data_IF_898525272049
#
_entry.id   IF_898525272049
#
_cell.length_a   1.000
_cell.length_b   1.000
_cell.length_c   1.000
_cell.angle_alpha   90.00
_cell.angle_beta   90.00
_cell.angle_gamma   90.00
#
_symmetry.space_group_name_H-M   'P 1'
#
loop_
_entity.id
_entity.type
_entity.pdbx_description
1 polymer ?
#
# COMPACT_ATOMS: atom_id res chain seq x y z
N UNK A 1 -25.26 -15.89 0.05
CA UNK A 1 -24.24 -15.33 0.81
C UNK A 1 -25.55 -14.78 2.26
N UNK A 2 -24.78 -15.59 3.71
CA UNK A 2 -25.63 -14.72 4.38
C UNK A 2 -25.90 -13.59 4.99
N UNK A 3 -27.34 -13.66 5.53
CA UNK A 3 -27.28 -12.04 6.10
C UNK A 3 -26.66 -11.66 6.87
N UNK A 4 -25.65 -12.20 7.84
CA UNK A 4 -25.22 -12.08 9.06
C UNK A 4 -23.88 -11.57 8.25
N UNK A 5 -23.25 -12.38 7.29
CA UNK A 5 -21.97 -11.41 6.61
C UNK A 5 -22.28 -10.13 5.83
N UNK A 6 -23.01 -9.87 4.91
CA UNK A 6 -22.85 -8.73 4.67
C UNK A 6 -24.16 -7.36 5.47
N UNK A 7 -25.16 -8.18 6.54
CA UNK A 7 -25.41 -6.60 7.08
C UNK A 7 -24.77 -6.64 8.57
N UNK A 8 -23.95 -7.15 8.91
CA UNK A 8 -23.29 -7.55 9.70
C UNK A 8 -22.28 -7.33 9.97
N UNK A 9 -21.38 -8.24 9.47
CA UNK A 9 -19.97 -8.18 9.60
C UNK A 9 -19.22 -7.40 8.82
N UNK A 10 -19.65 -7.26 7.28
CA UNK A 10 -19.35 -6.11 6.38
C UNK A 10 -19.68 -5.25 6.50
N UNK A 11 -20.42 -4.60 6.82
CA UNK A 11 -21.40 -3.39 7.48
C UNK A 11 -20.17 -2.85 8.61
N UNK A 12 -19.81 -3.79 9.83
CA UNK A 12 -19.43 -3.29 11.07
C UNK A 12 -17.33 -3.17 10.31
N UNK A 13 -17.56 -3.88 9.59
CA UNK A 13 -15.66 -4.06 8.89
C UNK A 13 -15.72 -2.54 8.20
N UNK A 14 -16.51 -2.32 7.51
CA UNK A 14 -16.60 -1.17 6.58
C UNK A 14 -16.82 0.03 7.62
N UNK A 15 -17.80 0.01 8.79
CA UNK A 15 -17.46 1.52 9.96
C UNK A 15 -15.94 1.37 10.44
N UNK A 16 -15.69 0.46 10.83
CA UNK A 16 -14.01 0.36 11.71
C UNK A 16 -13.29 0.99 10.40
N UNK A 17 -13.38 0.70 9.28
CA UNK A 17 -12.08 0.65 8.09
C UNK A 17 -12.36 2.37 8.09
N UNK A 18 -13.52 2.99 7.69
CA UNK A 18 -13.72 4.30 7.97
C UNK A 18 -13.15 5.05 8.97
N UNK A 19 -13.24 4.47 10.49
CA UNK A 19 -13.20 5.14 11.39
C UNK A 19 -11.38 5.21 11.18
N UNK A 20 -10.59 4.18 10.78
CA UNK A 20 -9.19 3.86 10.63
C UNK A 20 -8.50 5.28 9.07
N UNK A 21 -9.59 5.07 8.53
CA UNK A 21 -9.33 5.98 7.09
C UNK A 21 -9.21 7.33 7.82
N UNK A 22 -10.09 8.19 8.81
CA UNK A 22 -10.04 9.21 9.59
C UNK A 22 -9.03 9.26 10.19
N UNK A 23 -8.72 8.15 10.90
CA UNK A 23 -7.60 8.52 11.61
C UNK A 23 -5.96 8.77 11.27
N UNK A 24 -5.95 8.08 10.29
CA UNK A 24 -4.83 8.52 9.38
C UNK A 24 -5.06 10.03 8.79
N UNK A 25 -6.09 10.63 8.47
CA UNK A 25 -6.53 11.30 6.92
C UNK A 25 -6.21 12.56 8.69
N UNK A 26 -6.25 12.66 9.89
CA UNK A 26 -6.24 13.14 11.19
C UNK A 26 -4.15 13.32 11.38
N UNK A 27 -3.86 12.10 10.68
CA UNK A 27 -2.53 12.33 11.14
C UNK A 27 -2.01 13.33 9.90
N UNK A 28 -2.13 12.57 9.08
CA UNK A 28 -1.63 13.59 7.49
C UNK A 28 -1.54 15.22 7.88
N UNK A 29 -2.72 15.57 8.45
CA UNK A 29 -2.84 16.96 8.46
C UNK A 29 -2.01 17.73 10.32
N UNK A 30 -1.55 16.33 11.14
CA UNK A 30 -1.18 17.14 11.76
C UNK A 30 0.66 16.61 11.72
N UNK A 31 1.13 15.90 10.51
CA UNK A 31 2.48 15.25 10.14
C UNK A 31 2.20 14.98 8.92
N UNK A 32 2.26 16.28 7.65
CA UNK A 32 2.23 16.06 6.51
C UNK A 32 3.11 15.65 6.12
N UNK A 33 4.44 15.59 6.69
CA UNK A 33 6.04 15.23 6.01
C UNK A 33 6.37 13.45 6.30
N UNK A 34 5.10 13.36 7.14
CA UNK A 34 5.22 12.03 8.09
C UNK A 34 5.07 10.92 6.85
N UNK A 35 5.39 9.88 6.18
CA UNK A 35 4.95 9.05 5.18
C UNK A 35 3.82 7.63 5.20
N UNK A 36 4.40 7.55 6.76
CA UNK A 36 3.72 6.10 7.30
C UNK A 36 2.27 6.47 7.70
N UNK A 37 1.65 7.79 8.04
CA UNK A 37 0.11 6.63 7.61
C UNK A 37 -0.38 7.24 6.33
N UNK A 38 0.98 7.83 4.87
CA UNK A 38 -0.17 7.83 3.36
C UNK A 38 0.51 6.23 3.42
N UNK A 39 1.21 5.54 3.58
CA UNK A 39 1.15 3.57 3.65
C UNK A 39 0.19 3.14 3.94
N UNK A 40 -0.19 3.76 5.33
CA UNK A 40 -1.02 2.97 6.41
C UNK A 40 -2.93 3.45 5.13
N UNK A 41 -2.71 4.44 4.83
CA UNK A 41 -4.25 4.77 4.45
C UNK A 41 -4.34 4.09 2.82
N UNK A 42 -3.08 3.66 2.04
CA UNK A 42 -3.13 3.57 1.43
C UNK A 42 -3.51 1.85 1.11
N UNK A 43 -2.84 1.26 2.28
CA UNK A 43 -3.45 -0.44 2.95
C UNK A 43 -4.94 -0.56 3.04
N UNK A 44 -5.30 0.44 3.30
CA UNK A 44 -7.16 0.45 3.69
C UNK A 44 -7.48 0.57 2.30
N UNK A 45 -7.09 1.56 2.04
CA UNK A 45 -7.90 1.63 0.28
C UNK A 45 -7.45 0.55 -0.17
N UNK A 46 -6.51 -0.19 -0.08
CA UNK A 46 -6.31 -1.24 -1.25
C UNK A 46 -7.27 -2.77 -1.03
N UNK A 47 -7.28 -2.38 0.69
CA UNK A 47 -8.70 -3.43 1.00
C UNK A 47 -10.10 -3.49 0.47
N UNK A 48 -10.31 -2.14 -0.11
CA UNK A 48 -11.71 -1.64 -0.45
C UNK A 48 -11.68 -1.37 -1.87
N UNK A 49 -10.61 -2.32 -2.08
CA UNK A 49 -10.86 -2.08 -4.15
C UNK A 49 -10.16 -0.54 -4.89
N UNK A 50 -9.67 0.44 -3.88
CA UNK A 50 -9.31 1.77 -4.18
C UNK A 50 -7.64 1.60 -4.71
N UNK A 51 -7.57 1.01 -5.62
CA UNK A 51 -6.20 0.47 -6.01
C UNK A 51 -5.23 1.40 -6.67
N UNK A 52 -6.12 3.04 -7.02
CA UNK A 52 -5.56 4.11 -7.68
C UNK A 52 -5.01 5.16 -6.78
N UNK A 53 -6.23 5.06 -5.49
CA UNK A 53 -6.08 6.25 -4.94
C UNK A 53 -4.91 5.85 -3.93
N UNK A 54 -4.65 4.23 -3.54
CA UNK A 54 -3.62 3.37 -3.01
C UNK A 54 -2.24 3.83 -3.83
N UNK A 55 -1.96 3.83 -4.91
CA UNK A 55 -0.71 4.08 -5.64
C UNK A 55 -0.70 5.48 -5.59
N UNK A 56 -1.23 6.83 -5.34
CA UNK A 56 -0.99 7.67 -5.09
C UNK A 56 -0.79 8.44 -4.00
N UNK A 57 -0.60 7.97 -2.94
CA UNK A 57 -0.58 8.07 -1.50
C UNK A 57 0.57 7.03 -1.39
N UNK A 58 0.75 5.97 -2.20
CA UNK A 58 2.42 5.44 -2.00
C UNK A 58 3.39 6.07 -2.68
N UNK A 59 3.09 6.67 -3.54
CA UNK A 59 4.27 7.39 -4.25
C UNK A 59 4.36 8.95 -3.64
N UNK A 60 3.31 9.34 -2.85
CA UNK A 60 3.74 10.77 -2.05
C UNK A 60 4.71 10.39 -0.22
N UNK A 61 4.10 8.64 -0.12
CA UNK A 61 5.10 8.07 0.68
C UNK A 61 6.67 8.05 0.60
N UNK A 62 6.67 7.50 -0.66
CA UNK A 62 8.15 7.60 -1.45
C UNK A 62 8.49 9.08 -1.98
N UNK A 63 7.61 9.98 -2.13
CA UNK A 63 8.69 11.69 -2.26
C UNK A 63 8.76 12.00 -0.75
N UNK A 64 7.83 11.46 0.26
CA UNK A 64 8.45 11.89 1.20
C UNK A 64 9.47 11.20 2.13
N UNK A 65 9.63 10.33 2.29
CA UNK A 65 11.10 9.61 2.31
C UNK A 65 11.62 8.28 1.31
N UNK A 66 12.23 8.70 0.43
CA UNK A 66 12.71 8.04 -0.60
C UNK A 66 13.47 6.80 -0.24
N UNK A 67 13.80 6.37 1.09
CA UNK A 67 14.21 5.37 1.91
C UNK A 67 13.24 4.40 2.19
N UNK A 68 11.51 4.51 2.49
CA UNK A 68 10.87 4.68 2.82
C UNK A 68 10.50 2.43 2.41
N UNK A 69 10.92 1.79 3.24
CA UNK A 69 11.34 0.36 2.40
C UNK A 69 9.74 -0.31 2.53
N UNK A 70 9.17 0.10 3.23
CA UNK A 70 7.68 -0.48 3.34
C UNK A 70 6.53 -0.18 2.08
N UNK A 71 6.79 1.30 1.95
CA UNK A 71 5.73 1.87 0.73
C UNK A 71 6.83 1.44 -0.80
N UNK A 72 8.03 1.60 -0.80
CA UNK A 72 8.67 0.84 -1.89
C UNK A 72 8.20 -0.24 -2.13
N UNK A 73 7.76 -1.56 -0.90
CA UNK A 73 7.47 -2.66 -1.15
C UNK A 73 5.48 -3.16 -1.85
N UNK A 74 5.32 -2.04 -0.90
CA UNK A 74 3.58 -1.94 -1.50
C UNK A 74 3.62 -1.58 -3.22
N UNK A 75 4.62 -0.60 -3.32
CA UNK A 75 4.43 0.00 -4.91
C UNK A 75 5.01 -1.39 -5.50
N UNK A 76 5.94 -2.35 -5.20
CA UNK A 76 6.52 -3.27 -5.98
C UNK A 76 5.51 -4.29 -6.42
N UNK A 77 4.55 -4.47 -5.30
CA UNK A 77 3.40 -5.67 -5.42
C UNK A 77 2.37 -4.54 -6.52
N UNK A 78 2.01 -3.42 -6.03
CA UNK A 78 1.05 -3.12 -7.22
C UNK A 78 1.39 -2.79 -8.77
N UNK A 79 2.31 -2.70 -8.52
CA UNK A 79 3.29 -2.56 -9.81
C UNK A 79 3.24 -4.08 -11.16
N UNK A 80 3.76 -4.77 -10.09
CA UNK A 80 3.48 -6.27 -10.59
C UNK A 80 1.84 -6.92 -11.07
N UNK A 81 1.41 -6.69 -10.21
CA UNK A 81 -0.33 -6.80 -10.55
C UNK A 81 -0.48 -5.70 -11.66
N UNK A 82 -0.11 -4.72 -11.86
CA UNK A 82 -0.80 -4.05 -13.35
C UNK A 82 0.53 -4.38 -14.35
N UNK A 83 0.96 -5.43 -14.39
CA UNK A 83 2.15 -5.84 -15.08
C UNK A 83 2.76 -5.05 -15.97
N UNK A 84 3.25 -3.53 -15.24
CA UNK A 84 4.19 -2.78 -14.89
C UNK A 84 5.67 -3.53 -14.53
N UNK A 85 6.75 -4.59 -15.25
CA UNK A 85 7.80 -5.05 -14.43
C UNK A 85 8.50 -4.39 -14.10
N UNK A 86 9.21 -3.40 -15.14
CA UNK A 86 10.23 -2.70 -14.85
C UNK A 86 9.95 -1.72 -13.77
N UNK A 87 8.85 -1.30 -13.35
CA UNK A 87 8.36 -0.38 -12.50
C UNK A 87 8.43 -0.97 -10.58
N UNK A 88 7.96 -2.42 -10.79
CA UNK A 88 8.06 -3.18 -9.85
C UNK A 88 9.54 -3.30 -9.34
N UNK A 89 10.27 -4.14 -10.23
CA UNK A 89 11.42 -4.27 -9.66
C UNK A 89 12.14 -3.01 -9.80
N UNK A 90 12.01 -1.61 -9.80
CA UNK A 90 12.72 -0.35 -9.49
C UNK A 90 12.63 -0.32 -8.05
N UNK A 91 10.87 -0.61 -7.48
CA UNK A 91 10.54 0.02 -6.39
C UNK A 91 11.09 -1.56 -5.41
N UNK A 92 11.18 -3.01 -5.92
CA UNK A 92 11.43 -3.85 -5.03
C UNK A 92 13.06 -4.06 -4.53
N UNK A 93 13.95 -3.69 -5.50
CA UNK A 93 15.23 -3.17 -5.19
C UNK A 93 15.34 -1.85 -4.13
N UNK A 94 14.67 -0.81 -4.42
CA UNK A 94 15.10 -0.12 -3.25
C UNK A 94 14.48 -0.07 -2.10
N UNK A 95 12.98 -0.91 -2.20
CA UNK A 95 13.26 -1.97 -0.79
C UNK A 95 13.99 -2.72 -0.36
N UNK A 96 14.56 -3.76 -1.23
CA UNK A 96 15.87 -4.65 -0.66
C UNK A 96 17.37 -3.71 -0.36
N UNK A 97 17.13 -2.64 -0.81
CA UNK A 97 18.59 -1.51 -0.53
C UNK A 97 18.38 -1.17 1.14
N UNK A 98 16.91 -0.57 1.17
CA UNK A 98 16.17 0.11 2.79
C UNK A 98 16.33 -1.30 3.43
N UNK A 99 16.43 -2.59 2.91
CA UNK A 99 16.24 -3.52 4.51
C UNK A 99 14.72 -4.61 4.53
N UNK A 100 14.08 -3.86 3.24
CA UNK A 100 12.80 -5.10 2.86
C UNK A 100 13.10 -6.01 1.80
N UNK A 101 13.34 -7.19 1.89
CA UNK A 101 13.96 -7.75 0.45
C UNK A 101 12.98 -8.47 -0.12
N UNK A 102 11.55 -8.56 0.86
CA UNK A 102 10.26 -9.80 0.20
C UNK A 102 10.09 -9.48 -0.79
N UNK A 103 10.01 -8.16 -1.24
CA UNK A 103 8.64 -7.53 -2.95
C UNK A 103 10.30 -8.67 -3.41
N UNK A 104 11.62 -8.25 -3.45
CA UNK A 104 12.30 -8.64 -4.56
C UNK A 104 12.55 -10.17 -4.84
N UNK A 105 12.32 -11.14 -3.24
CA UNK A 105 12.21 -12.25 -3.18
C UNK A 105 11.23 -12.62 -3.80
N UNK A 106 9.63 -12.21 -4.04
CA UNK A 106 8.47 -12.31 -4.28
C UNK A 106 8.48 -12.64 -5.98
N UNK A 107 9.20 -11.39 -6.52
CA UNK A 107 9.14 -11.13 -8.08
C UNK A 107 10.14 -11.90 -8.43
N UNK A 108 11.13 -12.98 -7.77
CA UNK A 108 11.82 -13.68 -8.12
C UNK A 108 11.00 -15.36 -8.30
N UNK A 109 10.72 -15.24 -7.08
CA UNK A 109 9.70 -16.40 -7.05
C UNK A 109 8.84 -16.73 -8.22
N UNK A 110 7.76 -15.56 -8.71
CA UNK A 110 7.19 -15.71 -9.69
C UNK A 110 7.26 -15.43 -11.09
N UNK A 111 9.02 -15.30 -11.55
CA UNK A 111 9.74 -15.22 -12.38
C UNK A 111 9.01 -13.99 -12.90
N UNK A 112 8.81 -12.65 -12.26
CA UNK A 112 8.76 -11.19 -13.00
C UNK A 112 9.75 -11.17 -13.58
N UNK A 113 9.55 -10.67 -14.96
CA UNK A 113 11.03 -10.06 -15.48
C UNK A 113 11.33 -9.16 -15.28
N UNK A 114 12.82 -9.03 -14.85
CA UNK A 114 13.16 -7.29 -15.05
C UNK A 114 13.23 -6.76 -16.34
#
# INVERSE_FOLDING_TARGET
>A
MSFWRKEVIEFALDQQTLEHIREQQDWIAREPSNPLPYKNLAQLLRMHGRQEEALGLLLEAVRLDDTFAEAHACLAEIYAVRGDTKAAWRHAHAAELSGEPRAAELLRRYRVPE
#
